data_IF_540469614733
#
_entry.id   IF_540469614733
#
_cell.length_a   1.000
_cell.length_b   1.000
_cell.length_c   1.000
_cell.angle_alpha   90.00
_cell.angle_beta   90.00
_cell.angle_gamma   90.00
#
_symmetry.space_group_name_H-M   'P 1'
#
loop_
_entity.id
_entity.type
_entity.pdbx_description
1 polymer ?
#
# COMPACT_ATOMS: atom_id res chain seq x y z
N UNK A 1 -23.21 -2.40 -2.75
CA UNK A 1 -22.17 -1.29 -3.21
C UNK A 1 -22.07 -1.54 -4.61
N UNK A 2 -22.66 -0.33 -5.63
CA UNK A 2 -22.75 -0.77 -7.11
C UNK A 2 -21.52 -0.17 -7.39
N UNK A 3 -21.24 -0.13 -9.09
CA UNK A 3 -20.00 0.35 -9.90
C UNK A 3 -19.88 2.08 -9.40
N UNK A 4 -20.98 2.85 -9.63
CA UNK A 4 -20.57 3.75 -9.52
C UNK A 4 -20.14 4.48 -7.65
N UNK A 5 -20.99 3.81 -7.11
CA UNK A 5 -20.66 4.30 -5.85
C UNK A 5 -19.31 3.72 -5.22
N UNK A 6 -18.69 2.09 -5.90
CA UNK A 6 -17.36 2.27 -5.92
C UNK A 6 -16.26 2.83 -6.35
N UNK A 7 -16.83 3.50 -7.49
CA UNK A 7 -15.58 4.77 -8.21
C UNK A 7 -15.52 6.06 -7.24
N UNK A 8 -16.75 6.17 -6.98
CA UNK A 8 -16.78 7.54 -5.80
C UNK A 8 -15.91 7.07 -4.62
N UNK A 9 -16.16 6.38 -4.02
CA UNK A 9 -15.52 5.74 -3.15
C UNK A 9 -13.59 5.55 -3.09
N UNK A 10 -13.67 5.43 -4.24
CA UNK A 10 -12.32 4.99 -4.47
C UNK A 10 -11.28 6.31 -4.82
N UNK A 11 -12.15 7.50 -5.42
CA UNK A 11 -11.47 8.76 -5.57
C UNK A 11 -11.58 9.21 -4.48
N UNK A 12 -12.61 9.14 -3.34
CA UNK A 12 -12.77 9.78 -2.19
C UNK A 12 -11.66 9.44 -1.57
N UNK A 13 -10.72 8.44 -1.91
CA UNK A 13 -9.50 8.31 -1.35
C UNK A 13 -8.90 8.07 0.28
N UNK A 14 -10.03 7.27 0.95
CA UNK A 14 -10.11 6.51 2.22
C UNK A 14 -9.61 5.41 2.16
N UNK A 15 -9.49 4.43 1.34
CA UNK A 15 -8.65 3.35 0.88
C UNK A 15 -7.29 3.38 0.64
N UNK A 16 -7.00 4.53 0.41
CA UNK A 16 -5.43 5.09 -0.08
C UNK A 16 -5.21 5.95 0.54
N UNK A 17 -5.20 6.79 1.75
CA UNK A 17 -5.25 7.91 2.39
C UNK A 17 -3.81 8.14 2.45
N UNK A 18 -3.60 6.69 3.30
CA UNK A 18 -2.06 6.60 3.78
C UNK A 18 -0.59 6.49 3.13
N UNK A 19 -0.87 6.08 1.64
CA UNK A 19 0.00 5.85 0.32
C UNK A 19 0.17 7.53 -0.05
N UNK A 20 -1.35 8.17 0.01
CA UNK A 20 -1.23 9.74 -0.51
C UNK A 20 -0.66 10.28 0.60
N UNK A 21 -0.42 9.90 2.44
CA UNK A 21 0.07 10.64 3.18
C UNK A 21 1.58 10.77 2.84
N UNK A 22 1.83 9.17 3.04
CA UNK A 22 3.29 9.02 2.75
C UNK A 22 3.86 10.00 1.40
N UNK A 23 3.50 10.11 0.44
CA UNK A 23 3.86 10.68 -0.95
C UNK A 23 3.77 12.06 -0.27
N UNK A 24 2.87 12.93 0.55
CA UNK A 24 2.43 13.73 1.08
C UNK A 24 3.88 14.47 2.18
N UNK A 25 4.09 13.58 3.39
CA UNK A 25 5.70 13.38 4.09
C UNK A 25 6.86 13.86 2.96
N UNK A 26 7.12 12.46 2.04
CA UNK A 26 8.31 12.35 0.88
C UNK A 26 8.60 14.11 0.75
N UNK A 27 7.26 14.82 -0.11
CA UNK A 27 6.94 15.96 -0.52
C UNK A 27 7.80 17.20 0.38
N UNK A 28 6.57 17.09 1.54
CA UNK A 28 7.30 17.92 2.76
C UNK A 28 8.12 17.94 3.24
N UNK A 29 9.52 16.75 3.43
CA UNK A 29 10.63 16.97 4.26
C UNK A 29 11.71 17.00 2.96
N UNK A 30 11.09 16.86 1.52
CA UNK A 30 12.03 17.64 0.45
C UNK A 30 13.14 15.59 0.00
N UNK A 31 12.17 14.55 0.47
CA UNK A 31 13.35 13.40 0.55
C UNK A 31 14.26 13.03 -0.46
N UNK A 32 15.43 12.76 -1.24
CA UNK A 32 15.85 12.12 -2.64
C UNK A 32 14.96 10.79 -2.36
N UNK A 33 15.37 10.38 -3.90
CA UNK A 33 14.51 9.17 -4.04
C UNK A 33 14.91 7.86 -3.46
N UNK A 34 16.07 8.29 -3.10
CA UNK A 34 16.71 6.96 -1.89
C UNK A 34 15.84 6.78 -1.04
N UNK A 35 15.86 8.31 0.31
CA UNK A 35 14.84 8.55 1.30
C UNK A 35 13.56 7.72 0.82
N UNK A 36 12.68 8.18 -0.30
CA UNK A 36 11.27 7.87 -0.56
C UNK A 36 11.02 6.61 -0.77
N UNK A 37 11.88 5.99 -1.55
CA UNK A 37 12.35 4.37 -1.25
C UNK A 37 12.85 3.76 0.08
N UNK A 38 13.24 4.11 0.61
CA UNK A 38 13.81 3.80 2.22
C UNK A 38 12.29 4.07 2.89
N UNK A 39 11.26 5.26 2.89
CA UNK A 39 10.21 5.12 3.47
C UNK A 39 8.84 4.19 2.94
N UNK A 40 8.93 4.29 2.12
CA UNK A 40 8.00 3.31 1.37
C UNK A 40 8.32 1.43 1.69
N UNK A 41 9.65 1.23 2.03
CA UNK A 41 10.09 0.48 2.27
C UNK A 41 9.86 0.19 3.41
N UNK A 42 9.78 0.58 4.86
CA UNK A 42 9.92 1.15 5.91
C UNK A 42 8.13 0.83 6.67
N UNK A 43 7.56 1.47 5.76
CA UNK A 43 6.20 1.80 5.76
C UNK A 43 5.79 -0.10 5.55
N UNK A 44 6.16 -0.67 4.65
CA UNK A 44 5.74 -1.80 3.70
C UNK A 44 6.01 -3.05 5.29
N UNK A 45 7.30 -2.83 6.13
CA UNK A 45 7.75 -3.49 6.63
C UNK A 45 6.67 -3.01 7.91
N UNK A 46 6.48 -2.01 8.36
CA UNK A 46 5.48 -1.60 9.50
C UNK A 46 4.18 -1.69 9.74
N UNK A 47 3.71 -1.39 8.11
CA UNK A 47 2.60 -1.02 8.22
C UNK A 47 1.71 0.33 9.04
N UNK A 48 2.49 1.18 9.44
CA UNK A 48 2.53 2.26 10.37
C UNK A 48 3.66 3.25 10.44
N UNK A 49 2.98 4.75 9.91
CA UNK A 49 3.39 5.55 9.39
C UNK A 49 4.43 6.35 10.13
N UNK A 50 4.08 6.37 11.51
CA UNK A 50 4.93 7.05 12.51
C UNK A 50 6.47 6.03 12.99
N UNK A 51 6.38 4.36 13.02
CA UNK A 51 7.41 3.78 12.29
C UNK A 51 8.20 3.81 11.71
N UNK A 52 7.82 4.09 10.34
CA UNK A 52 7.94 4.39 9.56
C UNK A 52 9.20 5.45 9.33
N UNK A 53 8.48 6.49 9.86
CA UNK A 53 9.37 7.48 9.91
C UNK A 53 10.00 7.94 11.01
N UNK A 54 9.71 6.84 12.21
CA UNK A 54 10.97 6.68 12.87
C UNK A 54 11.99 5.74 12.14
N UNK A 55 12.48 4.62 11.68
CA UNK A 55 13.46 4.17 11.04
C UNK A 55 13.83 5.00 9.71
N UNK A 56 13.29 5.76 9.49
CA UNK A 56 13.71 6.96 8.07
C UNK A 56 14.64 7.92 8.86
N UNK A 57 14.53 8.10 10.06
CA UNK A 57 15.38 9.09 10.98
C UNK A 57 16.76 8.41 11.38
N UNK A 58 16.02 7.35 11.84
CA UNK A 58 17.26 6.26 12.37
C UNK A 58 17.07 4.68 12.14
N UNK A 59 17.80 4.47 11.40
CA UNK A 59 17.61 3.37 10.87
C UNK A 59 17.84 2.33 11.49
N UNK A 60 18.50 2.57 12.69
CA UNK A 60 18.99 1.17 14.01
C UNK A 60 17.85 1.55 14.49
N UNK A 61 17.02 2.48 14.71
CA UNK A 61 15.17 2.32 15.46
C UNK A 61 15.63 0.33 16.26
N UNK A 62 15.57 0.64 17.73
CA UNK A 62 15.08 -1.21 17.90
C UNK A 62 13.53 -1.72 17.64
N UNK A 63 13.79 -3.07 17.42
CA UNK A 63 11.90 -2.97 17.27
C UNK A 63 10.89 -3.08 18.23
N UNK A 64 11.57 -3.00 19.37
CA UNK A 64 10.62 -3.18 20.45
C UNK A 64 10.01 -1.19 20.71
N UNK A 65 10.69 0.02 19.93
CA UNK A 65 10.29 0.87 19.95
C UNK A 65 9.41 1.44 19.00
N UNK A 66 9.23 0.14 17.56
CA UNK A 66 8.95 0.82 16.98
C UNK A 66 7.11 -0.33 17.21
N UNK A 67 5.61 0.50 16.65
CA UNK A 67 4.44 -0.02 16.06
C UNK A 67 5.00 -0.60 15.02
N UNK A 68 4.42 -2.07 15.15
CA UNK A 68 3.64 -3.16 13.96
C UNK A 68 2.60 -3.34 14.17
N UNK A 69 1.58 -3.24 12.76
CA UNK A 69 -0.05 -3.25 13.02
C UNK A 69 -0.07 -5.11 12.73
N UNK A 70 -1.39 -5.35 13.02
CA UNK A 70 -1.67 -6.69 12.96
C UNK A 70 -1.03 -7.58 11.71
N UNK A 71 -1.36 -7.01 10.50
CA UNK A 71 -0.47 -8.31 9.18
C UNK A 71 0.88 -7.97 9.95
N UNK A 72 1.72 -7.02 10.22
CA UNK A 72 2.92 -7.28 10.06
C UNK A 72 3.71 -7.77 11.74
N UNK A 73 2.61 -8.07 12.72
CA UNK A 73 3.01 -8.34 14.06
C UNK A 73 4.02 -9.31 14.05
N UNK A 74 3.88 -10.40 13.22
CA UNK A 74 5.21 -11.04 12.61
C UNK A 74 6.30 -10.82 12.22
N UNK A 75 6.70 -9.92 11.80
CA UNK A 75 8.04 -8.67 11.71
C UNK A 75 8.45 -8.83 12.67
N UNK A 76 8.08 -8.75 14.05
CA UNK A 76 8.39 -8.38 15.19
C UNK A 76 8.94 -9.37 16.13
N UNK A 77 8.79 -11.11 15.33
CA UNK A 77 8.88 -12.44 15.99
C UNK A 77 10.57 -12.89 15.19
N UNK A 78 11.37 -13.31 16.40
CA UNK A 78 12.43 -13.70 16.03
C UNK A 78 13.69 -12.85 15.56
N UNK A 79 14.37 -13.22 14.93
CA UNK A 79 15.16 -12.63 13.54
C UNK A 79 14.99 -11.95 12.42
N UNK A 80 13.38 -11.99 12.26
CA UNK A 80 12.99 -11.33 10.84
C UNK A 80 13.34 -9.87 10.80
N UNK A 81 12.79 -8.89 11.74
CA UNK A 81 13.03 -7.63 11.74
C UNK A 81 14.58 -7.18 11.26
N UNK A 82 15.47 -7.80 12.02
CA UNK A 82 17.01 -7.46 11.92
C UNK A 82 17.20 -7.49 10.28
N UNK A 83 17.12 -8.94 9.63
CA UNK A 83 16.91 -9.64 8.54
C UNK A 83 16.38 -8.73 7.29
N UNK A 84 15.08 -8.07 7.57
CA UNK A 84 14.74 -7.25 6.36
C UNK A 84 15.62 -5.58 6.55
N UNK A 85 15.82 -5.55 8.10
CA UNK A 85 16.94 -4.23 8.04
C UNK A 85 17.81 -4.08 6.98
N UNK A 86 18.76 -5.17 7.34
CA UNK A 86 20.03 -6.04 6.48
C UNK A 86 19.78 -6.09 5.03
N UNK A 87 18.45 -6.30 4.72
CA UNK A 87 18.64 -6.90 2.89
C UNK A 87 18.21 -5.13 2.21
N UNK A 88 18.14 -4.16 3.29
CA UNK A 88 17.69 -2.66 2.43
C UNK A 88 19.10 -2.56 1.85
N UNK A 89 19.03 -2.34 0.84
CA UNK A 89 20.47 -1.86 0.28
C UNK A 89 19.75 -0.51 -1.12
N UNK A 90 20.45 0.35 -1.76
CA UNK A 90 20.36 0.82 -2.94
C UNK A 90 20.41 -0.20 -3.94
N UNK A 91 20.92 -1.45 -4.41
CA UNK A 91 20.69 -2.36 -5.49
C UNK A 91 19.32 -2.60 -5.94
N UNK A 92 18.55 -2.69 -4.31
CA UNK A 92 16.58 -3.10 -4.53
C UNK A 92 16.38 -1.69 -5.49
N UNK A 93 16.72 -0.35 -5.27
CA UNK A 93 15.78 0.59 -6.41
C UNK A 93 16.24 0.69 -7.37
N UNK A 94 17.67 -0.07 -7.46
CA UNK A 94 18.33 0.08 -9.11
C UNK A 94 17.64 -0.92 -9.86
N UNK A 95 17.50 -2.35 -9.63
CA UNK A 95 16.59 -3.08 -9.79
C UNK A 95 15.05 -3.12 -9.97
N UNK A 96 14.27 -2.39 -8.98
CA UNK A 96 13.19 -1.73 -9.50
C UNK A 96 12.93 -0.46 -10.08
N UNK A 97 13.83 0.35 -10.36
CA UNK A 97 14.04 1.17 -11.64
C UNK A 97 14.37 0.68 -13.09
N UNK A 98 14.49 -0.44 -13.09
CA UNK A 98 14.73 -1.27 -14.74
C UNK A 98 13.61 -1.86 -14.87
N UNK A 99 12.04 -1.56 -13.96
CA UNK A 99 10.91 -2.40 -14.27
C UNK A 99 9.99 -1.05 -15.25
N UNK A 100 9.94 -1.83 -16.75
CA UNK A 100 9.05 -0.79 -17.17
C UNK A 100 7.72 -1.14 -16.87
N UNK A 101 6.75 -2.40 -16.11
CA UNK A 101 5.82 -3.15 -16.13
C UNK A 101 5.50 -2.95 -14.40
N UNK A 102 3.83 -3.18 -14.18
CA UNK A 102 3.31 -3.12 -12.79
C UNK A 102 3.69 -5.10 -12.58
N UNK A 103 3.92 -6.26 -13.44
CA UNK A 103 4.66 -6.99 -13.47
C UNK A 103 5.69 -7.35 -12.98
N UNK A 104 6.61 -6.70 -13.62
CA UNK A 104 8.18 -6.86 -13.25
C UNK A 104 8.46 -5.97 -11.94
N UNK A 105 7.74 -5.02 -11.53
CA UNK A 105 7.76 -4.59 -10.35
C UNK A 105 7.13 -5.53 -9.15
N UNK A 106 5.98 -6.00 -9.11
CA UNK A 106 6.05 -6.98 -8.60
C UNK A 106 6.21 -8.45 -8.59
N UNK A 107 6.89 -8.93 -9.66
CA UNK A 107 8.04 -9.76 -9.52
C UNK A 107 8.95 -9.76 -8.90
N UNK A 108 9.86 -8.55 -9.19
CA UNK A 108 11.12 -8.01 -8.24
C UNK A 108 11.01 -7.27 -7.10
N UNK A 109 9.65 -6.80 -6.51
CA UNK A 109 9.38 -6.60 -5.04
C UNK A 109 8.92 -8.08 -3.99
N UNK A 110 8.23 -8.98 -4.56
CA UNK A 110 7.75 -10.22 -4.81
C UNK A 110 8.76 -11.32 -4.12
N UNK A 111 10.30 -11.14 -5.02
CA UNK A 111 11.61 -11.61 -4.44
C UNK A 111 12.18 -11.34 -3.37
N UNK A 112 11.66 -9.67 -2.76
CA UNK A 112 12.52 -9.43 -1.72
C UNK A 112 12.38 -10.06 -0.70
N UNK A 113 13.09 -10.44 0.36
CA UNK A 113 12.77 -11.30 1.23
C UNK A 113 11.85 -10.63 2.57
N UNK A 114 10.96 -11.46 2.64
CA UNK A 114 9.58 -10.73 3.92
C UNK A 114 8.79 -10.23 2.90
N UNK A 115 9.00 -9.68 1.35
CA UNK A 115 7.84 -9.28 0.75
C UNK A 115 7.08 -10.34 -0.04
N UNK A 116 6.43 -11.01 0.63
CA UNK A 116 5.04 -11.75 0.04
C UNK A 116 4.04 -11.03 0.00
N UNK A 117 3.21 -11.75 -1.64
CA UNK A 117 2.16 -11.18 -2.12
C UNK A 117 1.87 -9.64 -1.38
N UNK A 118 1.47 -9.79 0.36
CA UNK A 118 1.11 -8.37 0.70
C UNK A 118 1.43 -7.32 0.98
N UNK A 119 2.72 -7.53 1.40
CA UNK A 119 3.79 -6.62 1.64
C UNK A 119 4.49 -6.24 0.20
N UNK A 120 4.44 -6.81 -0.85
CA UNK A 120 4.63 -5.96 -2.14
C UNK A 120 3.67 -5.12 -3.13
N UNK A 121 2.51 -5.73 -2.27
CA UNK A 121 1.26 -4.51 -2.59
C UNK A 121 1.27 -3.50 -1.97
N UNK A 122 1.68 -3.83 -0.81
CA UNK A 122 1.80 -2.28 0.19
C UNK A 122 3.08 -1.70 -0.07
N UNK A 123 4.07 -1.76 -0.49
CA UNK A 123 5.07 -1.09 -0.98
C UNK A 123 4.76 -0.52 -2.26
N UNK A 124 4.37 -1.37 -3.30
CA UNK A 124 4.36 -0.77 -4.44
C UNK A 124 2.67 0.53 -4.86
N UNK A 125 2.04 0.20 -4.30
CA UNK A 125 0.75 1.11 -3.89
C UNK A 125 1.63 2.20 -3.74
N UNK A 126 2.55 2.43 -2.86
CA UNK A 126 2.94 3.91 -2.25
C UNK A 126 4.35 3.69 -2.92
N UNK A 127 4.97 3.07 -3.67
CA UNK A 127 5.76 3.32 -4.83
C UNK A 127 5.25 4.12 -5.74
N UNK A 128 4.32 3.55 -6.23
CA UNK A 128 3.66 4.59 -7.47
C UNK A 128 2.78 5.75 -7.36
N UNK A 129 2.97 6.21 -6.01
CA UNK A 129 2.87 7.66 -5.69
C UNK A 129 4.25 8.39 -5.50
N UNK A 130 5.24 8.03 -5.45
CA UNK A 130 6.54 8.23 -4.70
C UNK A 130 7.15 8.38 -5.85
N UNK A 131 7.35 7.37 -6.67
CA UNK A 131 8.33 6.98 -7.61
C UNK A 131 8.43 8.10 -8.84
N UNK A 132 7.19 8.73 -9.42
CA UNK A 132 7.02 9.31 -10.52
C UNK A 132 7.30 9.32 -11.66
N UNK A 133 7.34 7.52 -12.22
CA UNK A 133 7.96 6.76 -13.34
C UNK A 133 6.74 6.67 -14.16
N UNK A 134 6.50 6.93 -14.99
CA UNK A 134 5.51 6.16 -15.97
C UNK A 134 5.75 5.13 -16.01
N UNK A 135 4.64 3.68 -16.01
CA UNK A 135 5.50 2.38 -16.08
C UNK A 135 3.31 1.83 -16.63
N UNK A 136 3.86 0.68 -17.32
CA UNK A 136 2.45 -0.10 -17.64
C UNK A 136 1.95 -0.88 -16.70
N UNK A 137 0.92 -0.61 -16.76
CA UNK A 137 -0.30 -1.30 -15.78
C UNK A 137 -0.65 -2.74 -16.28
N UNK A 138 0.41 -3.36 -16.92
CA UNK A 138 -0.42 -4.69 -17.41
C UNK A 138 -0.46 -5.81 -16.18
N UNK A 139 -0.41 -6.05 -14.91
CA UNK A 139 -0.67 -7.04 -14.17
C UNK A 139 -1.60 -6.76 -13.58
N UNK A 140 -2.03 -8.43 -14.05
CA UNK A 140 -3.89 -9.31 -14.00
C UNK A 140 -3.47 -9.74 -12.74
N UNK A 141 -4.43 -9.26 -11.82
CA UNK A 141 -5.12 -9.61 -10.26
C UNK A 141 -5.20 -11.26 -10.53
N UNK A 142 -5.07 -12.31 -9.89
CA UNK A 142 -5.67 -13.53 -9.96
C UNK A 142 -6.82 -13.80 -8.96
N UNK A 143 -7.55 -13.82 -9.77
CA UNK A 143 -8.79 -13.92 -8.38
C UNK A 143 -8.87 -15.37 -7.85
N UNK A 144 -8.38 -15.05 -6.44
CA UNK A 144 -8.48 -16.29 -5.57
C UNK A 144 -9.62 -16.33 -5.03
N UNK A 145 -9.83 -17.57 -4.55
CA UNK A 145 -11.20 -17.73 -4.31
C UNK A 145 -10.67 -17.25 -2.33
N UNK A 146 -12.05 -16.66 -1.55
CA UNK A 146 -11.82 -16.41 -0.69
C UNK A 146 -11.68 -15.05 0.24
N UNK A 147 -10.32 -14.30 -1.26
CA UNK A 147 -9.70 -13.19 -1.17
C UNK A 147 -10.43 -12.14 -1.12
N UNK A 148 -10.48 -10.90 -0.41
CA UNK A 148 -11.12 -10.02 0.08
C UNK A 148 -11.17 -9.13 -1.27
N UNK A 149 -10.17 -8.71 -1.93
CA UNK A 149 -10.44 -8.24 -2.95
C UNK A 149 -10.98 -8.65 -4.26
N UNK A 150 -11.08 -10.51 -4.18
CA UNK A 150 -11.67 -11.02 -5.07
C UNK A 150 -13.03 -11.26 -4.86
N UNK A 151 -13.77 -11.26 -3.70
CA UNK A 151 -14.81 -10.70 -3.23
C UNK A 151 -15.43 -9.27 -3.36
N UNK A 152 -14.79 -7.98 -3.12
CA UNK A 152 -15.02 -7.16 -3.74
C UNK A 152 -15.82 -6.82 -4.86
N UNK A 153 -14.66 -7.59 -5.58
CA UNK A 153 -14.75 -7.55 -7.41
C UNK A 153 -16.35 -8.12 -7.44
N UNK A 154 -16.20 -9.28 -7.01
CA UNK A 154 -17.16 -9.84 -7.16
C UNK A 154 -18.94 -9.65 -7.05
N UNK A 155 -18.75 -8.52 -5.61
CA UNK A 155 -19.97 -7.69 -5.28
C UNK A 155 -20.40 -6.63 -6.22
N UNK A 156 -19.30 -6.28 -6.90
CA UNK A 156 -19.38 -4.70 -8.11
C UNK A 156 -19.93 -5.24 -8.95
N UNK A 157 -19.21 -5.88 -9.98
CA UNK A 157 -19.16 -6.54 -11.22
C UNK A 157 -20.55 -7.35 -11.08
N UNK A 158 -21.26 -7.91 -9.66
CA UNK A 158 -21.87 -8.93 -9.70
C UNK A 158 -21.78 -10.00 -10.66
N UNK A 159 -21.01 -10.61 -10.49
CA UNK A 159 -20.69 -11.83 -11.14
C UNK A 159 -19.18 -12.37 -10.71
N UNK A 160 -19.17 -13.71 -11.13
CA UNK A 160 -17.93 -14.26 -10.92
C UNK A 160 -17.07 -14.88 -11.58
N UNK A 161 -17.74 -14.46 -12.76
CA UNK A 161 -17.06 -14.58 -14.38
C UNK A 161 -15.81 -13.92 -14.72
N UNK A 162 -14.59 -14.72 -14.56
CA UNK A 162 -13.42 -14.12 -14.71
C UNK A 162 -12.85 -13.42 -15.55
N UNK A 163 -13.43 -13.35 -17.24
CA UNK A 163 -13.51 -12.73 -18.07
C UNK A 163 -14.37 -11.27 -18.13
N UNK A 164 -15.48 -11.55 -17.08
CA UNK A 164 -16.34 -9.86 -16.70
C UNK A 164 -15.60 -9.40 -15.73
N UNK A 165 -14.80 -10.27 -14.82
CA UNK A 165 -13.94 -9.62 -13.88
C UNK A 165 -13.23 -8.69 -13.98
N UNK A 166 -11.89 -8.88 -15.15
CA UNK A 166 -10.82 -8.90 -15.52
C UNK A 166 -11.47 -7.67 -16.39
N UNK A 167 -12.51 -7.43 -17.33
CA UNK A 167 -13.10 -6.52 -17.85
C UNK A 167 -13.67 -5.13 -16.95
N UNK A 168 -14.02 -5.51 -15.89
CA UNK A 168 -14.26 -4.42 -14.73
C UNK A 168 -13.16 -3.83 -14.15
N UNK A 169 -11.91 -4.82 -14.07
CA UNK A 169 -10.93 -4.40 -13.89
C UNK A 169 -9.92 -3.14 -14.73
N UNK A 170 -10.11 -3.26 -15.62
CA UNK A 170 -9.67 -2.55 -16.67
C UNK A 170 -10.96 -1.26 -17.01
N UNK A 171 -12.15 -1.46 -17.01
CA UNK A 171 -12.94 -0.32 -16.82
C UNK A 171 -12.80 0.82 -15.36
N UNK A 172 -12.36 -0.18 -14.25
CA UNK A 172 -12.30 0.66 -13.49
C UNK A 172 -10.73 1.21 -13.54
N UNK A 173 -9.74 0.95 -13.98
CA UNK A 173 -8.36 1.44 -14.15
C UNK A 173 -8.58 2.66 -14.85
N UNK A 174 -9.17 2.57 -15.83
CA UNK A 174 -9.78 3.76 -16.68
C UNK A 174 -10.50 5.16 -16.00
N UNK A 175 -11.32 4.47 -15.42
CA UNK A 175 -12.65 5.53 -14.44
C UNK A 175 -11.96 6.18 -13.69
N UNK A 176 -11.14 5.78 -12.51
CA UNK A 176 -10.03 5.54 -11.41
C UNK A 176 -8.46 6.94 -12.07
N UNK A 177 -8.01 6.20 -13.18
CA UNK A 177 -6.68 6.41 -13.48
C UNK A 177 -5.48 6.06 -12.48
N UNK A 178 -5.68 4.62 -11.70
CA UNK A 178 -5.19 4.60 -10.98
C UNK A 178 -4.95 3.05 -10.96
N UNK A 179 -3.33 2.40 -10.73
CA UNK A 179 -2.96 1.57 -11.19
C UNK A 179 -3.99 0.54 -9.90
N UNK A 180 -3.32 -1.15 -10.79
CA UNK A 180 -4.01 -2.28 -10.42
C UNK A 180 -4.07 -2.64 -8.67
N UNK A 181 -2.18 -2.17 -7.93
CA UNK A 181 -2.24 -2.31 -6.59
C UNK A 181 -3.30 -1.50 -6.17
N UNK A 182 -3.64 -0.10 -6.57
CA UNK A 182 -4.56 0.70 -5.52
C UNK A 182 -5.99 0.34 -5.77
N UNK A 183 -5.91 -0.42 -6.73
CA UNK A 183 -7.68 -1.13 -6.94
C UNK A 183 -7.60 -1.99 -6.35
N UNK A 184 -6.77 -3.04 -5.96
CA UNK A 184 -6.74 -3.96 -5.38
C UNK A 184 -7.02 -3.87 -3.69
N UNK A 185 -6.32 -2.75 -2.73
CA UNK A 185 -6.74 -2.12 -1.30
C UNK A 185 -8.62 -1.43 -1.52
N UNK A 186 -9.09 -0.98 -2.53
CA UNK A 186 -9.93 -0.25 -2.30
C UNK A 186 -11.04 -1.26 -2.75
N UNK A 187 -11.17 -2.42 -3.36
CA UNK A 187 -11.89 -3.75 -3.33
C UNK A 187 -11.83 -4.72 -2.78
N UNK A 188 -10.25 -4.60 -1.86
CA UNK A 188 -10.52 -5.37 -0.42
C UNK A 188 -11.59 -4.19 1.03
N UNK A 189 -11.52 -3.45 0.39
CA UNK A 189 -12.30 -2.65 1.35
C UNK A 189 -13.76 -2.72 1.44
N UNK A 190 -14.09 -2.88 0.11
CA UNK A 190 -15.73 -3.25 -0.41
C UNK A 190 -16.01 -4.33 0.60
N UNK A 191 -15.60 -5.79 0.35
CA UNK A 191 -15.57 -6.73 0.82
C UNK A 191 -15.74 -6.56 2.61
N UNK A 192 -14.69 -5.49 3.21
CA UNK A 192 -15.20 -5.28 4.14
C UNK A 192 -15.95 -4.43 5.15
N UNK A 193 -16.66 -3.56 3.96
CA UNK A 193 -17.56 -2.86 4.35
C UNK A 193 -18.77 -3.44 4.50
N UNK A 194 -19.04 -4.58 3.22
CA UNK A 194 -20.07 -5.62 3.21
C UNK A 194 -19.97 -6.46 4.36
N UNK A 195 -18.55 -6.90 5.15
CA UNK A 195 -18.78 -7.36 6.53
C UNK A 195 -18.93 -6.31 7.77
N UNK A 196 -19.03 -5.06 7.32
CA UNK A 196 -19.20 -4.14 8.54
C UNK A 196 -18.29 -3.95 9.48
N UNK A 197 -16.70 -4.25 8.74
CA UNK A 197 -15.83 -4.08 9.79
C UNK A 197 -15.55 -2.95 9.67
N UNK A 198 -15.59 -2.08 8.01
CA UNK A 198 -14.73 -0.81 8.01
C UNK A 198 -16.04 0.40 7.50
N UNK A 199 -16.49 1.43 7.43
CA UNK A 199 -17.14 2.05 6.88
C UNK A 199 -15.89 3.38 6.15
N UNK A 200 -16.57 3.95 5.12
CA UNK A 200 -16.33 4.90 4.78
C UNK A 200 -15.17 6.61 5.74
N UNK A 201 -13.97 6.59 5.88
CA UNK A 201 -13.59 7.23 6.69
C UNK A 201 -12.52 6.59 7.76
N UNK A 202 -12.68 5.03 7.81
CA UNK A 202 -12.45 4.04 8.41
C UNK A 202 -10.93 4.22 8.56
N UNK A 203 -9.92 4.81 7.19
CA UNK A 203 -8.88 4.45 7.07
C UNK A 203 -7.87 5.97 7.57
N UNK A 204 -8.75 6.86 7.39
CA UNK A 204 -8.57 7.87 7.78
C UNK A 204 -8.55 7.98 9.31
N UNK A 205 -9.60 7.59 9.40
CA UNK A 205 -9.50 7.70 11.07
C UNK A 205 -8.52 6.44 12.01
N UNK A 206 -8.17 5.36 11.42
CA UNK A 206 -7.47 4.60 11.67
C UNK A 206 -5.81 5.00 11.38
N UNK A 207 -5.37 6.31 10.72
CA UNK A 207 -4.50 7.01 10.86
C UNK A 207 -4.54 8.01 11.73
N UNK A 208 -5.57 8.36 11.47
CA UNK A 208 -5.32 9.52 12.50
C UNK A 208 -5.18 8.88 13.98
N UNK A 209 -5.94 7.80 14.30
CA UNK A 209 -5.58 7.20 15.70
C UNK A 209 -4.36 7.07 16.01
N UNK A 210 -3.26 6.56 14.83
CA UNK A 210 -2.24 5.99 15.06
C UNK A 210 -1.02 6.97 15.23
N UNK A 211 -1.55 8.18 14.99
CA UNK A 211 -0.39 9.44 15.03
C UNK A 211 -0.32 9.99 16.32
N UNK A 212 -1.92 9.92 16.91
CA UNK A 212 -1.47 10.40 18.14
C UNK A 212 -0.79 10.36 19.20
N UNK A 213 -0.57 11.54 19.52
CA UNK A 213 0.59 11.79 20.47
C UNK A 213 2.27 11.61 20.08
N UNK A 214 2.41 11.73 18.66
CA UNK A 214 3.41 11.33 17.99
C UNK A 214 4.46 12.47 17.97
N UNK A 215 5.45 12.89 17.49
CA UNK A 215 6.64 13.98 17.41
C UNK A 215 5.69 14.65 15.61
N UNK A 216 5.32 13.70 14.65
CA UNK A 216 5.05 13.86 13.58
C UNK A 216 3.30 14.20 13.49
N UNK A 217 2.05 14.09 14.37
CA UNK A 217 1.25 14.27 14.16
C UNK A 217 0.68 15.78 13.40
N UNK A 218 0.98 16.93 14.50
CA UNK A 218 0.52 18.21 13.46
C UNK A 218 1.04 18.41 12.53
N UNK A 219 2.55 17.47 11.97
CA UNK A 219 2.60 17.92 10.27
C UNK A 219 1.71 16.73 9.38
N UNK A 220 1.56 15.61 9.88
CA UNK A 220 0.62 14.35 9.51
C UNK A 220 -0.80 15.50 9.20
N UNK A 221 -1.40 15.62 10.47
CA UNK A 221 -3.27 16.82 9.95
C UNK A 221 -2.62 17.35 9.17
N UNK A 222 -1.66 18.45 8.82
CA UNK A 222 -1.43 19.58 7.76
C UNK A 222 -1.42 19.01 6.62
N UNK A 223 -1.41 17.89 6.23
CA UNK A 223 -0.90 17.57 5.01
C UNK A 223 -2.26 16.42 4.72
N UNK A 224 -3.07 16.32 5.21
CA UNK A 224 -4.44 15.29 5.03
C UNK A 224 -5.36 16.73 4.27
#
# INVERSE_FOLDING_TARGET
MNYREYIDYHNGGDAGVEEKMIASLSRYYGLSRWNSFRLAYYYATTYHIPSALQLLSDHNTPKDKLKFRTDRRYVRIGNTFNRIMSALSPNLLEELDKATTTTEQYKIVSGWYYFGRYAAFLFLEVWAKLSGKQIVDDFSLKFEPNENYTRGAEIIAETQNREKLTAFIERAKADTKDNIFSLETSLCAVEKIRKGTRWNGFYTERMLNDIKGCKWENIIIKLL
#
